data_IF_549043684470
#
_entry.id   IF_549043684470
#
_cell.length_a   1.000
_cell.length_b   1.000
_cell.length_c   1.000
_cell.angle_alpha   90.00
_cell.angle_beta   90.00
_cell.angle_gamma   90.00
#
_symmetry.space_group_name_H-M   'P 1'
#
loop_
_entity.id
_entity.type
_entity.pdbx_description
1 polymer ?
#
# COMPACT_ATOMS: atom_id res chain seq x y z
N UNK A 1 5.94 -6.82 2.27
CA UNK A 1 6.23 -5.35 1.96
C UNK A 1 7.53 -5.60 2.27
N UNK A 2 7.90 -4.47 0.93
CA UNK A 2 9.39 -3.14 1.37
C UNK A 2 9.34 -2.10 0.98
N UNK A 3 9.81 -1.49 1.34
CA UNK A 3 10.65 -1.36 2.92
C UNK A 3 9.79 -2.04 3.59
N UNK A 4 10.20 -2.52 5.21
CA UNK A 4 9.32 -2.47 6.18
C UNK A 4 9.30 -0.61 7.02
N UNK A 5 10.07 -0.09 7.02
CA UNK A 5 9.64 1.36 7.51
C UNK A 5 9.84 2.01 5.97
N UNK A 6 9.14 2.32 5.97
CA UNK A 6 9.32 3.40 4.44
C UNK A 6 9.37 5.03 4.69
N UNK A 7 10.17 5.54 4.04
CA UNK A 7 10.24 7.04 3.92
C UNK A 7 9.12 8.10 3.23
N UNK A 8 8.91 8.66 3.67
CA UNK A 8 8.25 9.98 2.66
C UNK A 8 9.56 10.98 2.22
N UNK A 9 9.21 10.87 0.87
CA UNK A 9 10.63 12.03 0.36
C UNK A 9 9.77 13.18 -0.66
N UNK A 10 10.27 14.52 -0.46
CA UNK A 10 9.42 15.14 -1.48
C UNK A 10 9.64 14.87 -2.69
N UNK A 11 8.76 14.67 -3.40
CA UNK A 11 8.39 14.41 -5.12
C UNK A 11 8.57 15.67 -5.80
N UNK A 12 9.12 15.56 -6.72
CA UNK A 12 9.15 16.81 -7.74
C UNK A 12 7.77 17.61 -8.27
N UNK A 13 7.14 16.78 -7.59
CA UNK A 13 5.72 18.30 -7.93
C UNK A 13 4.93 18.52 -6.61
N UNK A 14 4.85 20.04 -6.65
CA UNK A 14 4.77 20.97 -5.42
C UNK A 14 3.47 20.01 -4.45
N UNK A 15 3.58 20.32 -3.26
CA UNK A 15 2.51 19.38 -2.29
C UNK A 15 2.55 17.95 -2.22
N UNK A 16 3.19 17.22 -2.60
CA UNK A 16 2.99 15.85 -2.64
C UNK A 16 4.31 15.42 -2.05
N UNK A 17 4.40 14.30 -1.25
CA UNK A 17 5.46 13.86 -0.62
C UNK A 17 5.42 12.06 -1.22
N UNK A 18 6.49 11.40 -1.65
CA UNK A 18 6.45 10.30 -2.11
C UNK A 18 7.01 8.85 -1.30
N UNK A 19 6.61 7.90 -1.25
CA UNK A 19 7.11 6.47 -1.37
C UNK A 19 6.86 5.55 -2.07
N UNK A 20 8.40 4.92 -1.94
CA UNK A 20 8.71 4.00 -2.66
C UNK A 20 8.31 2.26 -2.15
N UNK A 21 7.44 1.31 -2.98
CA UNK A 21 7.48 0.53 -2.16
C UNK A 21 7.44 -1.23 -3.71
N UNK A 22 7.83 -1.68 -2.71
CA UNK A 22 7.53 -3.58 -3.53
C UNK A 22 6.92 -4.24 -2.69
N UNK A 23 5.93 -4.89 -3.51
CA UNK A 23 5.21 -6.25 -2.60
C UNK A 23 5.60 -7.47 -3.79
N UNK A 24 5.45 -8.45 -2.98
CA UNK A 24 6.15 -9.52 -3.76
C UNK A 24 5.03 -10.74 -2.91
N UNK A 25 4.31 -11.58 -4.41
CA UNK A 25 3.83 -12.53 -3.82
C UNK A 25 4.40 -14.03 -3.54
N UNK A 26 4.00 -14.31 -2.71
CA UNK A 26 4.34 -15.28 -2.48
C UNK A 26 3.24 -16.55 -2.12
N UNK A 27 1.74 -15.64 -2.47
CA UNK A 27 0.70 -17.09 -2.06
C UNK A 27 0.27 -17.63 -3.18
N UNK A 28 -0.06 -18.79 -3.42
CA UNK A 28 -0.32 -19.13 -4.85
C UNK A 28 -1.68 -18.91 -4.82
N UNK A 29 -2.51 -19.11 -3.76
CA UNK A 29 -4.17 -18.62 -3.98
C UNK A 29 -4.36 -16.96 -4.16
N UNK A 30 -3.67 -16.02 -4.50
CA UNK A 30 -3.85 -14.57 -4.02
C UNK A 30 -3.43 -14.13 -5.10
N UNK A 31 -3.78 -13.61 -5.95
CA UNK A 31 -3.21 -12.93 -7.18
C UNK A 31 -3.49 -10.91 -7.22
N UNK A 32 -4.39 -10.93 -6.04
CA UNK A 32 -4.60 -9.67 -6.11
C UNK A 32 -4.35 -8.69 -4.47
N UNK A 33 -3.46 -7.22 -4.80
CA UNK A 33 -3.46 -6.41 -3.87
C UNK A 33 -4.34 -5.20 -3.70
N UNK A 34 -4.50 -5.10 -2.71
CA UNK A 34 -5.19 -3.52 -2.55
C UNK A 34 -4.31 -2.66 -1.81
N UNK A 35 -3.92 -1.53 -2.61
CA UNK A 35 -2.93 -0.71 -1.34
C UNK A 35 -4.04 0.48 -0.23
N UNK A 36 -3.59 0.91 0.47
CA UNK A 36 -4.13 1.29 1.46
C UNK A 36 -3.36 2.65 2.56
N UNK A 37 -3.71 3.37 2.89
CA UNK A 37 -2.83 4.29 3.68
C UNK A 37 -3.46 4.85 4.76
N UNK A 38 -3.37 4.21 6.12
CA UNK A 38 -3.88 5.02 7.35
C UNK A 38 -3.28 5.97 8.48
N UNK A 39 -4.32 6.47 8.93
CA UNK A 39 -3.41 7.13 10.02
C UNK A 39 -3.29 6.25 11.06
N UNK A 40 -3.12 6.94 12.27
CA UNK A 40 -2.54 5.97 13.86
C UNK A 40 -3.79 5.30 14.34
N UNK A 41 -5.03 5.51 14.03
CA UNK A 41 -6.28 5.16 14.07
C UNK A 41 -6.98 4.33 13.30
N UNK A 42 -6.28 4.14 12.14
CA UNK A 42 -6.68 3.16 11.11
C UNK A 42 -7.38 3.78 10.38
N UNK A 43 -7.44 5.30 10.23
CA UNK A 43 -8.34 5.98 9.15
C UNK A 43 -7.80 6.14 8.18
N UNK A 44 -8.79 5.96 7.06
CA UNK A 44 -7.91 5.59 5.40
C UNK A 44 -7.58 7.44 5.22
N UNK A 45 -6.40 7.32 4.52
CA UNK A 45 -5.90 8.90 4.18
C UNK A 45 -5.98 8.65 2.59
N UNK A 46 -6.42 9.89 1.99
CA UNK A 46 -6.17 9.62 0.36
C UNK A 46 -5.12 9.60 -0.10
N UNK A 47 -5.02 8.92 -1.22
CA UNK A 47 -3.30 8.96 -1.62
C UNK A 47 -3.53 8.95 -3.28
N UNK A 48 -2.31 8.88 -4.06
CA UNK A 48 -2.37 8.83 -5.69
C UNK A 48 -1.22 7.79 -6.28
N UNK A 49 -1.72 6.72 -6.98
CA UNK A 49 -0.71 5.75 -7.33
C UNK A 49 -1.11 5.62 -8.32
N UNK A 50 -0.80 4.83 -9.12
CA UNK A 50 -0.95 4.19 -10.63
C UNK A 50 -2.22 3.52 -10.56
N UNK A 51 -2.40 2.55 -9.82
CA UNK A 51 -3.34 1.62 -9.60
C UNK A 51 -3.44 1.46 -8.13
N UNK A 52 -5.37 1.45 -7.84
CA UNK A 52 -5.33 1.01 -6.43
C UNK A 52 -5.15 -0.58 -5.84
N UNK A 53 -5.63 -1.18 -6.76
CA UNK A 53 -5.19 -3.06 -7.00
C UNK A 53 -4.24 -3.19 -7.67
N UNK A 54 -3.71 -3.69 -7.22
CA UNK A 54 -2.75 -4.64 -8.49
C UNK A 54 -2.48 -6.18 -8.46
N UNK A 55 -2.56 -6.52 -9.77
CA UNK A 55 -2.51 -7.65 -10.18
C UNK A 55 -1.06 -8.45 -9.98
N UNK A 56 -0.83 -9.12 -8.78
CA UNK A 56 0.68 -9.56 -8.68
C UNK A 56 0.39 -11.08 -9.11
N UNK A 57 1.14 -11.56 -9.77
CA UNK A 57 1.43 -13.26 -10.07
C UNK A 57 2.00 -14.14 -8.97
N UNK A 58 1.47 -15.29 -8.87
CA UNK A 58 2.33 -16.13 -7.86
C UNK A 58 4.09 -15.94 -7.88
N UNK A 59 4.57 -15.52 -7.08
CA UNK A 59 6.27 -15.63 -7.47
C UNK A 59 6.79 -14.18 -8.08
N UNK A 60 6.07 -13.61 -8.07
CA UNK A 60 5.97 -12.22 -8.75
C UNK A 60 6.30 -10.99 -8.03
N UNK A 61 6.48 -9.75 -8.35
CA UNK A 61 6.98 -8.80 -7.49
C UNK A 61 6.72 -7.44 -8.16
N UNK A 62 6.14 -6.47 -7.78
CA UNK A 62 5.64 -5.42 -8.31
C UNK A 62 6.54 -3.41 -7.43
N UNK A 63 6.62 -3.03 -8.04
CA UNK A 63 7.01 -1.84 -7.85
C UNK A 63 6.47 -0.83 -7.79
N UNK A 64 6.11 0.54 -6.81
CA UNK A 64 5.23 1.15 -6.95
C UNK A 64 5.07 2.28 -6.34
N UNK A 65 5.10 3.88 -6.64
CA UNK A 65 5.11 4.69 -5.64
C UNK A 65 3.56 5.01 -5.65
N UNK A 66 3.58 5.33 -4.46
CA UNK A 66 2.46 6.47 -3.72
C UNK A 66 2.81 7.86 -3.46
N UNK A 67 2.25 8.86 -3.90
CA UNK A 67 1.86 10.07 -3.50
C UNK A 67 0.94 10.56 -2.70
N UNK A 68 1.29 11.48 -1.15
CA UNK A 68 0.45 11.45 -0.36
C UNK A 68 0.79 13.39 -0.09
N UNK A 69 -0.22 13.95 0.05
CA UNK A 69 -0.55 15.45 0.03
C UNK A 69 0.55 15.69 1.01
N UNK A 70 1.17 17.02 1.47
CA UNK A 70 1.79 17.65 2.15
C UNK A 70 1.06 17.70 3.45
N UNK A 71 -0.23 18.23 3.59
CA UNK A 71 -0.94 18.00 4.46
C UNK A 71 -1.59 16.72 5.13
N UNK A 72 -1.49 15.58 4.76
CA UNK A 72 -1.16 14.62 5.15
C UNK A 72 -0.06 13.69 5.98
N UNK A 73 0.92 14.60 5.20
CA UNK A 73 2.37 13.90 5.65
C UNK A 73 2.72 13.36 6.99
N UNK A 74 2.02 14.17 8.65
CA UNK A 74 2.10 14.06 9.33
C UNK A 74 1.01 13.02 10.50
N UNK A 75 0.35 12.81 9.32
CA UNK A 75 -1.39 12.05 9.81
C UNK A 75 -0.69 10.69 9.47
N UNK A 76 0.10 10.41 8.28
CA UNK A 76 0.16 8.73 7.88
C UNK A 76 1.67 8.47 8.74
N UNK A 77 0.75 7.00 8.81
CA UNK A 77 1.10 6.09 10.22
C UNK A 77 1.49 4.66 9.26
N UNK A 78 0.73 4.43 8.77
CA UNK A 78 1.04 2.96 7.86
C UNK A 78 0.61 2.93 6.29
N UNK A 79 1.16 2.01 5.96
CA UNK A 79 0.90 1.92 4.88
C UNK A 79 0.79 0.16 3.90
N UNK A 80 -0.69 -0.14 3.68
CA UNK A 80 -0.63 -1.59 3.73
C UNK A 80 -1.15 -2.18 2.53
N UNK A 81 -0.99 -3.40 2.96
CA UNK A 81 -1.35 -4.21 0.87
C UNK A 81 -2.48 -5.45 1.85
N UNK A 82 -3.30 -5.18 1.31
CA UNK A 82 -4.64 -5.67 1.48
C UNK A 82 -4.83 -7.26 0.19
N UNK A 83 -4.03 -8.19 0.80
CA UNK A 83 -4.93 -9.32 -0.45
C UNK A 83 -5.86 -9.75 -0.10
N UNK A 84 -5.80 -9.83 -1.66
CA UNK A 84 -7.27 -10.11 -2.32
C UNK A 84 -7.72 -11.68 -2.61
N UNK A 85 -8.64 -12.43 -2.57
CA UNK A 85 -8.26 -13.74 -2.51
C UNK A 85 -9.24 -13.95 -3.72
N UNK A 86 -8.73 -14.57 -4.85
CA UNK A 86 -9.08 -14.44 -6.38
C UNK A 86 -10.32 -15.41 -6.29
N UNK A 87 -11.65 -14.19 -7.10
CA UNK A 87 -13.01 -14.51 -6.14
C UNK A 87 -13.39 -15.58 -7.28
N UNK A 88 -13.61 -16.62 -6.82
CA UNK A 88 -14.51 -17.57 -7.58
C UNK A 88 -15.80 -17.58 -7.39
N UNK A 89 -15.91 -17.39 -6.23
CA UNK A 89 -17.31 -17.69 -5.92
C UNK A 89 -17.95 -16.45 -4.82
N UNK A 90 -19.00 -15.79 -5.27
CA UNK A 90 -19.84 -14.65 -4.87
C UNK A 90 -20.26 -14.59 -3.65
N UNK A 91 -19.78 -15.61 -2.33
CA UNK A 91 -19.80 -15.72 -1.30
C UNK A 91 -18.30 -15.28 -0.38
N UNK A 92 -18.05 -15.30 -1.37
CA UNK A 92 -15.98 -14.86 -0.83
C UNK A 92 -15.72 -13.76 -0.31
N UNK A 93 -15.87 -12.99 0.40
CA UNK A 93 -15.75 -11.98 0.78
C UNK A 93 -14.62 -11.59 1.64
N UNK A 94 -14.18 -12.48 2.54
CA UNK A 94 -12.97 -12.95 3.80
C UNK A 94 -11.84 -11.70 2.66
N UNK A 95 -11.13 -11.19 3.65
CA UNK A 95 -9.82 -10.23 3.35
C UNK A 95 -9.21 -11.66 4.11
N UNK A 96 -8.12 -12.11 3.31
CA UNK A 96 -7.34 -13.37 3.81
C UNK A 96 -6.19 -12.65 4.57
N UNK A 97 -5.75 -11.35 4.11
CA UNK A 97 -4.31 -10.72 5.44
C UNK A 97 -4.15 -9.44 4.86
N UNK A 98 -3.72 -8.39 6.01
CA UNK A 98 -3.19 -7.36 5.71
C UNK A 98 -1.62 -7.15 6.17
N UNK A 99 -0.94 -6.61 5.39
CA UNK A 99 0.42 -6.48 5.42
C UNK A 99 0.71 -5.21 5.62
N UNK A 100 1.08 -4.79 6.24
CA UNK A 100 1.63 -3.20 7.01
C UNK A 100 2.87 -2.72 7.00
N UNK A 101 3.08 -1.39 6.86
CA UNK A 101 4.78 -1.29 7.04
C UNK A 101 3.96 0.36 7.58
N UNK A 102 5.26 0.37 8.71
CA UNK A 102 4.91 1.72 9.60
C UNK A 102 5.94 2.72 8.70
N UNK A 103 4.84 4.23 8.32
CA UNK A 103 6.23 5.04 7.99
C UNK A 103 6.72 5.82 8.68
N UNK A 104 7.93 5.89 8.60
CA UNK A 104 9.04 6.43 9.79
C UNK A 104 9.65 7.93 9.14
N UNK A 105 10.73 8.32 9.50
CA UNK A 105 10.71 10.17 9.25
C UNK A 105 10.02 11.33 8.47
N UNK A 106 8.72 11.44 9.26
CA UNK A 106 7.80 12.17 9.40
C UNK A 106 8.00 13.15 9.89
N UNK A 107 9.52 13.89 10.02
CA UNK A 107 9.75 14.93 10.61
C UNK A 107 10.52 15.82 9.44
#
# INVERSE_FOLDING_TARGET
MVPTYPNLKPSYMDGLYKATLTVFNKRPEVEYYEIGVFTEEWDPLPFVSNYKIYKIPYLSAITFDLYIRKEDKYKITYICSISKLKKQDKTITAVSSRICSKVVGNT
#
